data_IF_400079555556
#
_entry.id   IF_400079555556
#
_cell.length_a   1.000
_cell.length_b   1.000
_cell.length_c   1.000
_cell.angle_alpha   90.00
_cell.angle_beta   90.00
_cell.angle_gamma   90.00
#
_symmetry.space_group_name_H-M   'P 1'
#
loop_
_entity.id
_entity.type
_entity.pdbx_description
1 polymer ?
#
# COMPACT_ATOMS: atom_id res chain seq x y z
N UNK A 1 -7.85 -16.13 -11.64
CA UNK A 1 -6.72 -15.32 -12.00
C UNK A 1 -5.56 -16.75 -11.91
N UNK A 2 -4.90 -16.75 -13.08
CA UNK A 2 -3.69 -18.06 -12.81
C UNK A 2 -2.42 -17.71 -12.19
N UNK A 3 -1.34 -18.27 -11.80
CA UNK A 3 -0.39 -18.03 -11.53
C UNK A 3 0.69 -16.73 -12.29
N UNK A 4 0.42 -17.03 -13.79
CA UNK A 4 1.25 -16.50 -14.82
C UNK A 4 0.43 -14.48 -14.78
N UNK A 5 -0.94 -14.99 -14.58
CA UNK A 5 -2.00 -13.86 -14.58
C UNK A 5 -1.68 -12.89 -13.26
N UNK A 6 -1.24 -13.51 -12.54
CA UNK A 6 -0.68 -12.92 -10.97
C UNK A 6 0.64 -12.31 -10.86
N UNK A 7 1.88 -13.33 -11.46
CA UNK A 7 2.88 -12.47 -12.06
C UNK A 7 3.19 -11.31 -12.94
N UNK A 8 2.01 -11.65 -13.55
CA UNK A 8 2.24 -10.58 -14.62
C UNK A 8 1.51 -9.32 -13.89
N UNK A 9 0.21 -9.15 -13.02
CA UNK A 9 -0.08 -7.82 -12.39
C UNK A 9 0.87 -7.68 -11.15
N UNK A 10 1.35 -8.62 -10.25
CA UNK A 10 2.76 -8.26 -9.62
C UNK A 10 3.78 -7.34 -10.43
N UNK A 11 4.24 -7.31 -12.10
CA UNK A 11 5.15 -6.51 -12.45
C UNK A 11 4.69 -5.45 -12.70
N UNK A 12 3.54 -5.30 -12.82
CA UNK A 12 2.72 -3.91 -14.02
C UNK A 12 2.86 -3.11 -12.38
N UNK A 13 2.71 -3.65 -10.87
CA UNK A 13 2.44 -3.05 -9.81
C UNK A 13 3.86 -2.33 -9.09
N UNK A 14 4.95 -3.03 -9.32
CA UNK A 14 5.92 -3.06 -9.03
C UNK A 14 6.76 -1.87 -10.24
N UNK A 15 6.32 -2.15 -11.09
CA UNK A 15 6.62 -0.46 -12.13
C UNK A 15 6.15 0.98 -11.44
N UNK A 16 4.95 0.60 -11.47
CA UNK A 16 4.12 1.83 -10.76
C UNK A 16 4.72 2.46 -9.79
N UNK A 17 4.88 1.42 -8.63
CA UNK A 17 6.00 1.76 -7.56
C UNK A 17 7.28 2.36 -7.90
N UNK A 18 8.01 1.94 -8.56
CA UNK A 18 9.32 2.05 -8.62
C UNK A 18 9.69 3.59 -9.52
N UNK A 19 8.30 3.79 -10.29
CA UNK A 19 8.29 5.19 -10.94
C UNK A 19 8.20 6.21 -9.67
N UNK A 20 7.12 5.82 -8.84
CA UNK A 20 6.88 6.77 -7.58
C UNK A 20 8.49 6.86 -6.55
N UNK A 21 9.35 5.92 -6.42
CA UNK A 21 10.30 5.90 -5.63
C UNK A 21 11.03 6.30 -6.32
N UNK A 22 10.98 6.78 -7.98
CA UNK A 22 12.25 7.31 -8.56
C UNK A 22 12.11 8.67 -8.21
N UNK A 23 10.88 9.17 -8.46
CA UNK A 23 10.17 10.42 -8.51
C UNK A 23 10.31 11.15 -7.28
N UNK A 24 10.30 10.20 -6.36
CA UNK A 24 10.33 10.93 -4.63
C UNK A 24 12.10 10.92 -3.94
N UNK A 25 12.97 9.98 -4.86
CA UNK A 25 14.26 9.74 -4.49
C UNK A 25 15.18 10.66 -5.58
N UNK A 26 14.81 11.67 -6.42
CA UNK A 26 15.48 12.34 -7.03
C UNK A 26 16.10 11.87 -8.69
N UNK A 27 15.69 10.54 -8.84
CA UNK A 27 15.27 9.84 -10.00
C UNK A 27 14.09 10.16 -10.84
N UNK A 28 14.01 11.67 -11.34
CA UNK A 28 12.99 12.56 -12.29
C UNK A 28 13.42 12.62 -13.46
N UNK A 29 12.66 12.21 -14.06
CA UNK A 29 12.85 12.40 -15.81
C UNK A 29 11.69 13.67 -16.31
N UNK A 30 11.58 13.95 -17.55
CA UNK A 30 10.47 14.56 -18.38
C UNK A 30 9.08 14.04 -18.57
N UNK A 31 9.80 12.73 -18.95
CA UNK A 31 8.38 11.44 -19.35
C UNK A 31 8.07 11.13 -18.24
N UNK A 32 8.76 10.94 -16.87
CA UNK A 32 8.05 9.82 -16.06
C UNK A 32 6.63 10.01 -15.62
N UNK A 33 6.12 11.30 -15.55
CA UNK A 33 4.76 11.85 -15.45
C UNK A 33 3.84 11.07 -16.06
N UNK A 34 3.79 11.05 -17.68
CA UNK A 34 3.18 10.73 -18.58
C UNK A 34 2.99 8.96 -18.38
N UNK A 35 4.47 8.48 -18.19
CA UNK A 35 4.62 7.15 -18.04
C UNK A 35 3.87 6.57 -16.78
N UNK A 36 3.85 7.05 -16.08
CA UNK A 36 2.96 7.19 -14.98
C UNK A 36 1.44 6.26 -14.39
N UNK A 37 1.31 7.52 -15.93
CA UNK A 37 -0.42 7.93 -15.84
C UNK A 37 -0.90 6.84 -16.97
N UNK A 38 -0.32 6.30 -17.89
CA UNK A 38 -0.79 5.27 -18.60
C UNK A 38 -0.69 4.12 -17.69
N UNK A 39 0.37 3.74 -17.30
CA UNK A 39 0.81 2.33 -16.53
C UNK A 39 -0.44 2.20 -15.35
N UNK A 40 -0.64 3.46 -14.67
CA UNK A 40 -1.20 4.01 -13.39
C UNK A 40 -3.01 2.96 -14.12
N UNK A 41 -3.02 3.41 -15.18
CA UNK A 41 -4.91 3.03 -15.13
C UNK A 41 -4.53 1.82 -15.87
N UNK A 42 -3.69 1.27 -16.93
CA UNK A 42 -3.56 -0.38 -17.14
C UNK A 42 -3.35 -0.74 -15.36
N UNK A 43 -2.84 -0.78 -14.77
CA UNK A 43 -2.53 -1.33 -13.89
C UNK A 43 -4.08 -1.09 -12.70
N UNK A 44 -4.61 -0.37 -12.51
CA UNK A 44 -5.84 -0.18 -12.28
C UNK A 44 -7.13 -1.02 -12.95
N UNK A 45 -6.58 -0.56 -13.97
CA UNK A 45 -7.82 -2.08 -15.15
C UNK A 45 -7.92 -3.21 -14.21
N UNK A 46 -6.13 -4.04 -14.59
CA UNK A 46 -5.84 -5.25 -14.03
C UNK A 46 -5.79 -5.60 -13.10
N UNK A 47 -6.32 -4.75 -11.90
CA UNK A 47 -6.18 -4.58 -10.51
C UNK A 47 -8.29 -5.23 -10.33
N UNK A 48 -9.11 -4.42 -11.25
CA UNK A 48 -10.16 -4.22 -11.30
C UNK A 48 -11.20 -5.73 -12.23
N UNK A 49 -10.10 -5.90 -13.09
CA UNK A 49 -9.83 -7.19 -13.96
C UNK A 49 -10.28 -8.84 -12.45
N UNK A 50 -8.90 -8.45 -11.99
CA UNK A 50 -8.65 -9.32 -10.70
C UNK A 50 -9.58 -9.36 -9.71
N UNK A 51 -10.35 -8.43 -9.41
CA UNK A 51 -11.27 -8.37 -8.41
C UNK A 51 -10.82 -7.70 -7.00
N UNK A 52 -9.65 -7.10 -7.09
CA UNK A 52 -9.03 -6.14 -5.94
C UNK A 52 -9.05 -3.76 -6.36
N UNK A 53 -9.63 -3.99 -5.57
CA UNK A 53 -9.24 -2.32 -5.43
C UNK A 53 -7.85 -1.75 -6.24
N UNK A 54 -7.79 -0.62 -6.55
CA UNK A 54 -6.41 0.18 -6.80
C UNK A 54 -6.58 0.76 -5.20
N UNK A 55 -5.21 0.07 -4.27
CA UNK A 55 -4.95 0.57 -2.98
C UNK A 55 -4.09 1.63 -3.14
N UNK A 56 -3.44 1.85 -4.31
CA UNK A 56 -2.75 3.44 -4.41
C UNK A 56 -3.79 4.74 -5.04
N UNK A 57 -3.62 5.94 -3.90
CA UNK A 57 -5.02 6.97 -4.09
C UNK A 57 -4.29 7.76 -5.23
N UNK A 58 -2.94 8.17 -5.25
CA UNK A 58 -2.14 8.59 -6.55
C UNK A 58 -2.46 8.48 -7.73
N UNK A 59 -3.18 9.83 -8.49
CA UNK A 59 -3.27 9.30 -9.68
C UNK A 59 -2.43 10.02 -10.63
N UNK A 60 -1.48 10.88 -9.93
CA UNK A 60 0.05 11.05 -10.60
C UNK A 60 0.93 11.35 -9.67
N UNK A 61 1.85 11.34 -10.13
CA UNK A 61 3.70 11.63 -9.18
C UNK A 61 3.62 13.13 -8.35
N UNK A 62 2.87 13.54 -9.19
CA UNK A 62 2.92 15.43 -8.47
C UNK A 62 1.97 15.72 -7.48
N UNK A 63 0.58 14.72 -7.43
CA UNK A 63 -0.20 14.21 -6.36
C UNK A 63 0.33 13.75 -5.20
N UNK A 64 1.26 12.72 -5.88
CA UNK A 64 2.32 11.63 -4.65
C UNK A 64 3.19 12.98 -3.75
N UNK A 65 3.89 12.66 -4.68
CA UNK A 65 5.12 14.35 -4.13
C UNK A 65 4.18 14.65 -3.44
N UNK A 66 3.03 15.89 -3.48
CA UNK A 66 2.87 16.68 -2.72
C UNK A 66 1.94 16.31 -1.62
N UNK A 67 2.09 15.03 -1.56
CA UNK A 67 1.12 13.92 -0.21
C UNK A 67 2.58 13.28 0.22
N UNK A 68 3.34 13.57 -0.11
CA UNK A 68 4.67 13.64 0.57
C UNK A 68 5.01 14.15 1.83
N UNK A 69 5.22 15.92 1.06
CA UNK A 69 4.81 17.39 1.88
C UNK A 69 3.96 17.01 2.98
N UNK A 70 3.23 16.90 2.82
CA UNK A 70 1.47 16.75 3.50
C UNK A 70 1.85 15.73 5.16
N UNK A 71 2.74 14.94 4.41
CA UNK A 71 2.82 13.60 5.73
C UNK A 71 3.96 13.53 6.50
N UNK A 72 5.25 14.86 5.80
CA UNK A 72 6.53 15.18 6.71
C UNK A 72 6.96 14.40 6.27
N UNK A 73 7.44 13.42 5.33
CA UNK A 73 8.59 12.26 4.82
C UNK A 73 9.51 13.04 3.85
N UNK A 74 10.58 13.32 4.87
CA UNK A 74 11.66 14.46 4.75
C UNK A 74 12.76 13.13 4.73
N UNK A 75 13.05 12.11 4.38
CA UNK A 75 13.88 10.79 3.95
C UNK A 75 13.32 10.10 2.97
N UNK A 76 14.25 9.59 2.32
CA UNK A 76 14.35 9.00 0.99
C UNK A 76 13.42 7.55 1.82
N UNK A 77 14.24 6.96 2.80
CA UNK A 77 13.73 5.63 3.16
C UNK A 77 12.03 5.69 3.71
N UNK A 78 11.85 6.55 3.83
CA UNK A 78 9.84 7.19 4.46
C UNK A 78 9.47 7.08 3.43
N UNK A 79 9.52 7.83 2.02
CA UNK A 79 8.95 7.60 0.92
C UNK A 79 8.95 6.64 -0.10
N UNK A 80 9.89 5.34 0.25
CA UNK A 80 10.00 4.08 0.01
C UNK A 80 8.94 3.23 0.43
N UNK A 81 9.18 3.42 1.96
CA UNK A 81 8.43 2.93 2.99
C UNK A 81 6.83 3.04 2.50
N UNK A 82 6.25 4.25 2.58
CA UNK A 82 5.43 4.35 1.47
C UNK A 82 4.65 3.96 0.91
N UNK A 83 5.08 4.22 0.15
CA UNK A 83 5.48 3.28 -1.31
C UNK A 83 5.13 1.60 -1.55
N UNK A 84 6.09 0.76 -0.88
CA UNK A 84 6.11 0.07 -0.63
C UNK A 84 4.96 -0.44 0.53
N UNK A 85 4.06 -0.27 1.61
CA UNK A 85 2.71 0.19 2.14
C UNK A 85 1.51 0.23 0.93
N UNK A 86 1.91 0.61 -0.29
CA UNK A 86 0.76 0.73 -0.57
C UNK A 86 -0.15 -0.55 -0.95
N UNK A 87 0.69 -1.23 -1.77
CA UNK A 87 0.14 -2.69 -2.80
C UNK A 87 1.07 -3.60 -1.66
N UNK A 88 1.46 -4.20 -0.49
CA UNK A 88 1.83 -4.80 0.59
C UNK A 88 0.62 -6.24 0.08
N UNK A 89 -0.73 -5.57 0.39
CA UNK A 89 -1.24 -6.95 1.06
C UNK A 89 -1.59 -7.14 -0.55
N UNK A 90 -1.99 -6.66 -1.50
CA UNK A 90 -2.32 -7.14 -2.40
C UNK A 90 -1.02 -7.97 -2.75
N UNK A 91 0.15 -7.30 -3.19
CA UNK A 91 1.41 -8.21 -3.27
C UNK A 91 1.76 -9.51 -2.80
N UNK A 92 1.21 -9.72 -1.97
CA UNK A 92 0.90 -10.98 -0.58
C UNK A 92 -0.03 -11.65 -1.24
N UNK A 93 -1.20 -11.54 -1.57
CA UNK A 93 -2.33 -12.33 -1.45
C UNK A 93 -1.49 -12.94 -3.65
N UNK A 94 -1.15 -11.90 -4.16
CA UNK A 94 -0.84 -12.06 -5.76
C UNK A 94 0.55 -13.24 -5.94
N UNK A 95 1.09 -13.22 -4.38
CA UNK A 95 2.44 -14.33 -4.04
C UNK A 95 1.63 -15.57 -3.59
N UNK A 96 0.80 -15.63 -3.30
CA UNK A 96 -0.10 -17.33 -2.91
C UNK A 96 -0.55 -17.64 -3.63
N UNK A 97 -1.16 -17.02 -4.83
CA UNK A 97 -1.89 -17.71 -6.29
C UNK A 97 -0.54 -17.85 -6.88
N UNK A 98 0.44 -17.49 -7.00
CA UNK A 98 1.71 -17.31 -7.96
C UNK A 98 2.27 -18.69 -7.35
N UNK A 99 2.39 -19.13 -6.06
CA UNK A 99 3.00 -20.60 -5.25
C UNK A 99 1.81 -21.79 -5.29
N UNK A 100 0.27 -21.28 -5.61
CA UNK A 100 -1.11 -22.15 -5.32
C UNK A 100 -0.81 -22.10 -3.84
N UNK A 101 -0.75 -21.31 -2.82
CA UNK A 101 -0.73 -21.59 -1.69
C UNK A 101 -2.02 -21.29 -1.20
N UNK A 102 -2.41 -22.17 -0.50
CA UNK A 102 -3.94 -21.67 0.24
C UNK A 102 -3.45 -20.31 1.20
N UNK A 103 -4.83 -19.29 1.20
CA UNK A 103 -4.66 -18.44 2.37
C UNK A 103 -4.82 -19.32 3.74
N UNK A 104 -4.25 -18.49 4.69
CA UNK A 104 -4.40 -18.71 6.15
C UNK A 104 -6.08 -19.12 6.34
N UNK A 105 -6.52 -20.27 7.33
CA UNK A 105 -7.66 -20.25 7.36
C UNK A 105 -8.56 -18.92 8.39
N UNK A 106 -7.41 -18.54 8.92
CA UNK A 106 -8.00 -17.40 9.64
C UNK A 106 -8.37 -16.32 8.55
N UNK A 107 -8.11 -16.08 7.40
CA UNK A 107 -8.33 -15.19 6.32
C UNK A 107 -9.60 -15.72 5.01
N UNK A 108 -9.84 -17.30 5.38
CA UNK A 108 -10.91 -17.57 4.50
C UNK A 108 -12.39 -17.21 4.79
N UNK A 109 -12.57 -17.46 6.40
CA UNK A 109 -13.85 -16.87 7.26
C UNK A 109 -13.87 -15.30 7.22
N UNK A 110 -12.97 -15.09 6.99
CA UNK A 110 -12.82 -13.54 7.26
C UNK A 110 -13.58 -13.16 5.65
N UNK A 111 -12.70 -13.31 4.43
CA UNK A 111 -13.58 -13.05 3.39
C UNK A 111 -14.77 -13.46 3.16
N UNK A 112 -15.33 -14.71 3.07
CA UNK A 112 -16.35 -15.57 3.50
C UNK A 112 -17.66 -14.59 3.98
N UNK A 113 -17.11 -14.14 5.19
CA UNK A 113 -17.87 -12.99 5.89
C UNK A 113 -18.48 -11.36 5.27
N UNK A 114 -17.01 -11.52 4.42
CA UNK A 114 -17.26 -9.84 3.34
C UNK A 114 -17.86 -9.99 2.02
N UNK A 115 -18.07 -11.29 1.72
CA UNK A 115 -18.59 -11.65 -0.07
C UNK A 115 -20.18 -11.58 0.07
N UNK A 116 -20.48 -12.03 1.71
CA UNK A 116 -22.01 -11.71 1.78
C UNK A 116 -22.94 -10.56 1.68
N UNK A 117 -22.51 -10.09 2.14
CA UNK A 117 -23.42 -8.13 2.55
C UNK A 117 -22.62 -7.17 2.28
N UNK A 118 -21.22 -6.80 2.35
CA UNK A 118 -20.48 -5.63 2.76
C UNK A 118 -19.14 -5.31 1.70
N UNK A 119 -19.07 -5.70 0.17
CA UNK A 119 -18.33 -5.00 -0.83
C UNK A 119 -17.87 -3.97 -0.58
N UNK A 120 -18.98 -3.16 0.13
CA UNK A 120 -18.49 -1.68 0.17
C UNK A 120 -16.80 -1.73 1.37
N UNK A 121 -17.22 -2.56 2.19
CA UNK A 121 -16.85 -2.22 3.56
C UNK A 121 -16.08 -3.01 3.77
N UNK A 122 -15.55 -4.03 2.63
CA UNK A 122 -14.12 -4.52 1.79
C UNK A 122 -12.76 -3.71 2.42
N UNK A 123 -12.91 -2.44 2.07
CA UNK A 123 -12.23 -0.89 1.59
C UNK A 123 -11.41 -0.91 2.99
N UNK A 124 -12.59 -0.41 4.16
CA UNK A 124 -12.65 -0.28 5.39
C UNK A 124 -11.95 -1.33 6.59
N UNK A 125 -12.31 -2.45 5.88
CA UNK A 125 -11.82 -3.28 6.41
C UNK A 125 -10.24 -3.92 6.63
N UNK A 126 -10.15 -3.86 5.65
CA UNK A 126 -8.71 -3.41 4.92
C UNK A 126 -8.02 -2.35 5.31
N UNK A 127 -8.57 -1.13 5.74
CA UNK A 127 -7.72 -0.24 6.27
C UNK A 127 -7.68 -0.82 7.73
N UNK A 128 -9.16 -1.16 8.85
CA UNK A 128 -8.72 -1.48 9.93
C UNK A 128 -7.52 -2.72 10.58
N UNK A 129 -7.89 -3.60 9.51
CA UNK A 129 -6.60 -4.64 9.66
C UNK A 129 -5.78 -4.06 9.61
N UNK A 130 -5.17 -2.56 8.54
CA UNK A 130 -3.83 -2.47 8.73
C UNK A 130 -3.50 -1.64 9.91
N UNK A 131 -4.36 -0.99 10.45
CA UNK A 131 -4.20 -0.38 11.78
C UNK A 131 -4.37 -1.62 13.20
N UNK A 132 -4.91 -2.47 12.90
CA UNK A 132 -4.73 -3.33 14.30
C UNK A 132 -3.23 -3.86 14.07
N UNK A 133 -3.07 -4.67 12.53
CA UNK A 133 -1.76 -5.37 13.14
C UNK A 133 -0.08 -4.57 12.53
N UNK A 134 -0.26 -2.61 12.45
CA UNK A 134 0.66 -2.30 12.71
C UNK A 134 0.89 -2.09 14.38
N UNK A 135 2.48 -2.38 14.49
CA UNK A 135 3.17 -2.79 16.17
C UNK A 135 2.33 -1.01 16.70
N UNK A 136 1.74 -1.23 17.96
CA UNK A 136 1.56 0.07 18.70
C UNK A 136 2.73 0.87 18.71
N UNK A 137 2.56 2.86 18.32
CA UNK A 137 3.59 3.22 18.39
C UNK A 137 3.76 2.76 20.12
N UNK A 138 5.16 3.08 20.55
CA UNK A 138 5.50 3.00 21.58
C UNK A 138 5.12 4.01 22.87
N UNK A 139 3.67 3.86 22.88
CA UNK A 139 3.33 5.57 24.06
C UNK A 139 3.74 4.86 25.28
N UNK A 140 4.00 3.79 25.96
CA UNK A 140 4.60 3.71 27.25
C UNK A 140 6.00 4.33 27.62
N UNK A 141 6.89 4.43 26.19
CA UNK A 141 8.21 5.23 26.55
C UNK A 141 7.77 6.53 25.92
N UNK A 142 6.39 7.36 25.58
CA UNK A 142 6.31 8.30 25.20
C UNK A 142 5.79 9.25 26.27
N UNK A 143 4.94 8.38 27.37
CA UNK A 143 4.42 9.10 28.88
C UNK A 143 5.16 8.79 29.85
N UNK A 144 6.68 8.19 29.85
CA UNK A 144 7.39 8.15 30.47
C UNK A 144 8.28 9.95 30.27
N UNK A 145 8.51 9.79 29.30
CA UNK A 145 9.34 11.45 28.73
C UNK A 145 8.53 12.52 29.25
N UNK A 146 7.23 12.04 28.93
CA UNK A 146 6.39 13.28 29.35
C UNK A 146 6.22 14.01 30.95
N UNK A 147 6.26 12.94 31.62
CA UNK A 147 6.21 13.20 32.90
C UNK A 147 7.37 13.09 33.81
N UNK A 148 8.55 12.65 33.26
CA UNK A 148 9.65 13.49 33.73
C UNK A 148 9.99 14.52 34.01
N UNK A 149 9.56 15.19 32.69
CA UNK A 149 10.08 16.98 32.47
C UNK A 149 9.00 17.63 33.05
N UNK A 150 8.22 17.23 34.11
CA UNK A 150 7.26 18.23 34.95
C UNK A 150 7.90 18.16 36.54
N UNK A 151 8.60 17.03 36.78
CA UNK A 151 9.22 16.50 37.91
C UNK A 151 10.10 17.64 38.47
N UNK A 152 10.85 18.25 37.40
CA UNK A 152 12.39 19.38 37.55
C UNK A 152 11.82 20.41 37.58
N UNK A 153 11.01 21.14 37.75
CA UNK A 153 10.83 22.24 37.38
C UNK A 153 10.90 22.75 38.71
#
# INVERSE_FOLDING_TARGET
MTPDQARALSKKIHQVASLMVAYATGGRTDDQPAEYRELYADTTIALEDSKYANPNPHKSLELFYAHCGILKLGKWAERRAYVDGLYADVLLDLKRVERNEKPSKQWTRANEVLEDDLAPIRVQWLKARNFIQASPPDFENSLKESVSSIESG
#
